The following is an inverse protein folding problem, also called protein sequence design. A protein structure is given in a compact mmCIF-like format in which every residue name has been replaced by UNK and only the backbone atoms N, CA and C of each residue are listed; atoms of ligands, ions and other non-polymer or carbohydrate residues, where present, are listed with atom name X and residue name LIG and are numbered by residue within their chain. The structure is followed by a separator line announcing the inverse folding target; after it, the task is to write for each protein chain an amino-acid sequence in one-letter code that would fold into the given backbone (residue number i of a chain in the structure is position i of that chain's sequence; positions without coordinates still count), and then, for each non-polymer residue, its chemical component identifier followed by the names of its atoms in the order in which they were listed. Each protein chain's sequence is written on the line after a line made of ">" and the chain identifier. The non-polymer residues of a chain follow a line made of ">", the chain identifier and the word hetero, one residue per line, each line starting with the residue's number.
data_IF_670346511770
#
_entry.id   IF_670346511770
#
_cell.length_a   1.000
_cell.length_b   1.000
_cell.length_c   1.000
_cell.angle_alpha   90.00
_cell.angle_beta   90.00
_cell.angle_gamma   90.00
#
_symmetry.space_group_name_H-M   'P 1'
#
loop_
_entity.id
_entity.type
_entity.pdbx_description
1 polymer ?
#
# COMPACT_ATOMS: atom_id res chain seq x y z
N UNK A 1 22.42 -12.76 35.01
CA UNK A 1 21.81 -12.71 33.75
C UNK A 1 20.36 -11.40 33.62
N UNK A 2 21.11 -10.12 33.63
CA UNK A 2 20.06 -9.17 33.46
C UNK A 2 20.58 -8.06 32.26
N UNK A 3 21.73 -8.55 31.30
CA UNK A 3 22.39 -7.45 30.25
C UNK A 3 21.98 -8.21 29.26
N UNK A 4 21.00 -9.03 29.18
CA UNK A 4 20.53 -9.60 27.55
C UNK A 4 19.02 -9.47 27.64
N UNK A 5 18.23 -9.60 28.77
CA UNK A 5 17.12 -9.02 28.64
C UNK A 5 16.80 -7.68 28.26
N UNK A 6 17.91 -6.78 28.78
CA UNK A 6 18.06 -4.88 28.08
C UNK A 6 18.41 -4.66 26.56
N UNK A 7 19.07 -5.51 26.18
CA UNK A 7 19.21 -5.87 24.73
C UNK A 7 18.03 -6.23 24.10
N UNK A 8 16.87 -7.27 24.58
CA UNK A 8 15.94 -7.85 23.78
C UNK A 8 15.32 -6.73 24.13
N UNK A 9 14.96 -6.33 24.99
CA UNK A 9 13.76 -5.10 24.95
C UNK A 9 14.22 -3.94 24.12
N UNK A 10 15.12 -3.80 24.16
CA UNK A 10 15.66 -2.73 23.35
C UNK A 10 15.08 -2.91 21.64
N UNK A 11 15.97 -3.99 21.46
CA UNK A 11 15.50 -4.91 19.89
C UNK A 11 13.96 -4.76 19.49
N UNK A 12 13.44 -4.88 20.47
CA UNK A 12 12.19 -5.09 20.65
C UNK A 12 11.31 -3.86 20.31
N UNK A 13 11.72 -2.52 21.32
CA UNK A 13 10.87 -1.39 21.23
C UNK A 13 11.54 -0.92 20.03
N UNK A 14 12.80 -0.53 19.13
CA UNK A 14 13.59 -0.37 18.19
C UNK A 14 12.57 -0.78 16.76
N UNK A 15 12.84 -2.58 16.65
CA UNK A 15 12.20 -2.97 15.82
C UNK A 15 10.58 -3.03 15.76
N UNK A 16 9.75 -2.67 16.66
CA UNK A 16 8.56 -2.56 16.94
C UNK A 16 8.52 -1.17 16.67
N UNK A 17 8.95 -0.41 16.71
CA UNK A 17 9.15 0.82 16.48
C UNK A 17 9.04 1.55 14.95
N UNK A 18 9.95 0.72 14.32
CA UNK A 18 10.17 0.93 13.11
C UNK A 18 9.11 -0.06 12.11
N UNK A 19 8.68 -0.88 12.41
CA UNK A 19 7.10 -1.59 11.72
C UNK A 19 6.25 -0.71 11.56
N UNK A 20 5.86 -0.06 12.92
CA UNK A 20 5.20 1.03 13.10
C UNK A 20 4.77 1.80 12.30
N UNK A 21 6.34 2.45 11.85
CA UNK A 21 6.34 3.72 10.79
C UNK A 21 6.49 3.28 9.89
N UNK A 22 7.23 2.38 9.11
CA UNK A 22 6.82 1.38 8.00
C UNK A 22 5.58 1.36 7.63
N UNK A 23 4.60 0.55 8.11
CA UNK A 23 3.32 0.72 7.94
C UNK A 23 2.50 2.05 8.08
N UNK A 24 2.71 3.11 8.81
CA UNK A 24 2.55 4.35 8.39
C UNK A 24 2.57 4.88 7.20
N UNK A 25 4.35 4.62 7.09
CA UNK A 25 4.50 5.40 5.33
C UNK A 25 3.96 4.58 4.26
N UNK A 26 3.61 3.69 4.57
CA UNK A 26 3.18 2.49 2.93
C UNK A 26 1.68 3.76 3.14
N UNK A 27 0.66 3.36 4.56
CA UNK A 27 -0.42 3.94 4.44
C UNK A 27 -0.53 5.18 3.66
N UNK A 28 0.14 6.44 4.17
CA UNK A 28 0.46 7.54 3.91
C UNK A 28 0.56 7.80 2.50
N UNK A 29 1.56 7.21 1.59
CA UNK A 29 2.01 7.31 0.54
C UNK A 29 0.97 6.24 -0.23
N UNK A 30 0.83 5.09 -0.44
CA UNK A 30 -0.18 4.26 -1.18
C UNK A 30 -1.13 4.48 -1.01
N UNK A 31 -2.15 5.60 -1.09
CA UNK A 31 -3.59 5.62 -1.07
C UNK A 31 -4.34 5.57 -2.35
N UNK A 32 -5.35 4.74 -1.46
CA UNK A 32 -6.40 4.37 -2.98
C UNK A 32 -6.82 5.74 -4.20
N UNK A 33 -6.33 6.65 -3.88
CA UNK A 33 -6.59 7.58 -4.91
C UNK A 33 -5.28 7.67 -6.09
N UNK A 34 -4.30 7.55 -5.30
CA UNK A 34 -2.77 7.81 -6.34
C UNK A 34 -2.80 6.64 -6.81
N UNK A 35 -3.46 4.85 -6.25
CA UNK A 35 -3.27 4.30 -6.54
C UNK A 35 -4.34 3.82 -8.08
N UNK A 36 -5.68 4.75 -8.00
CA UNK A 36 -6.54 4.81 -8.75
C UNK A 36 -5.77 5.44 -10.14
N UNK A 37 -5.44 6.63 -9.76
CA UNK A 37 -4.61 7.18 -10.86
C UNK A 37 -3.73 6.38 -11.57
N UNK A 38 -2.77 5.78 -10.84
CA UNK A 38 -1.64 5.26 -11.10
C UNK A 38 -1.91 4.27 -12.41
N UNK A 39 -2.72 3.38 -12.13
CA UNK A 39 -3.03 2.08 -12.35
C UNK A 39 -3.96 2.35 -13.64
N UNK A 40 -5.26 3.55 -13.61
CA UNK A 40 -6.09 3.86 -14.66
C UNK A 40 -5.11 4.49 -15.84
N UNK A 41 -4.08 5.32 -15.45
CA UNK A 41 -3.29 5.85 -16.48
C UNK A 41 -2.14 5.05 -17.32
N UNK A 42 -1.75 3.44 -16.61
CA UNK A 42 -1.34 3.06 -17.22
C UNK A 42 -1.97 1.85 -18.11
N UNK A 43 -3.42 1.41 -17.55
CA UNK A 43 -3.97 0.64 -18.27
C UNK A 43 -4.44 1.62 -19.41
N UNK A 44 -4.84 2.80 -19.43
CA UNK A 44 -5.24 3.80 -20.91
C UNK A 44 -3.88 3.59 -21.54
N UNK A 45 -2.29 3.55 -20.94
CA UNK A 45 -1.52 3.62 -22.26
C UNK A 45 -1.41 2.32 -22.51
N UNK A 46 -1.61 0.81 -21.92
CA UNK A 46 -1.79 0.04 -22.29
C UNK A 46 -2.41 -0.46 -22.88
N UNK A 47 -3.80 -0.07 -23.32
CA UNK A 47 -5.04 -0.45 -23.71
C UNK A 47 -5.07 0.44 -25.06
N UNK A 48 -4.26 1.50 -25.17
CA UNK A 48 -4.85 2.63 -26.30
C UNK A 48 -6.66 3.20 -26.51
N UNK A 49 -6.68 3.24 -25.00
CA UNK A 49 -7.94 3.09 -24.70
C UNK A 49 -8.71 3.81 -23.21
N UNK A 50 -9.50 4.45 -23.26
CA UNK A 50 -10.18 5.13 -21.95
C UNK A 50 -10.25 4.20 -21.51
N UNK A 51 -10.11 4.04 -20.39
CA UNK A 51 -10.88 2.69 -19.13
C UNK A 51 -11.05 3.70 -17.63
N UNK A 52 -12.51 3.29 -17.71
CA UNK A 52 -12.78 3.88 -16.37
C UNK A 52 -12.68 2.61 -15.08
N UNK A 53 -12.05 2.98 -14.05
CA UNK A 53 -11.98 1.91 -13.13
C UNK A 53 -12.74 2.32 -11.29
N UNK A 54 -13.07 1.32 -11.22
CA UNK A 54 -14.66 1.51 -10.21
C UNK A 54 -13.70 1.68 -8.65
N UNK A 55 -13.88 1.51 -7.53
CA UNK A 55 -13.67 1.26 -6.45
C UNK A 55 -12.02 0.78 -6.42
N UNK A 56 -11.24 1.22 -5.83
CA UNK A 56 -10.06 0.81 -5.14
C UNK A 56 -9.70 0.62 -3.94
N UNK A 57 -9.35 -0.18 -3.32
CA UNK A 57 -9.34 -0.75 -2.40
C UNK A 57 -7.62 -1.06 -1.86
N UNK A 58 -6.95 0.02 -0.87
CA UNK A 58 -5.73 -0.82 -0.46
C UNK A 58 -5.52 -1.35 1.21
N UNK A 59 -5.19 -2.47 1.22
CA UNK A 59 -5.08 -2.88 2.17
C UNK A 59 -3.75 -3.19 2.67
N UNK A 60 -2.93 -3.61 3.98
CA UNK A 60 -2.22 -3.70 3.93
C UNK A 60 -1.28 -5.58 3.91
N UNK A 61 -2.50 -5.78 4.30
CA UNK A 61 -2.65 -7.98 4.17
C UNK A 61 -3.59 -8.05 2.73
N UNK A 62 -4.10 -7.08 2.36
CA UNK A 62 -5.10 -7.90 1.22
C UNK A 62 -4.35 -7.48 -0.44
N UNK A 63 -3.73 -6.34 -0.16
CA UNK A 63 -3.08 -5.92 -1.16
C UNK A 63 -3.84 -4.59 -1.80
N UNK A 64 -3.73 -4.63 -3.13
CA UNK A 64 -4.44 -3.76 -3.69
C UNK A 64 -5.07 -4.53 -4.58
N UNK A 65 -7.06 -4.08 -4.26
CA UNK A 65 -7.67 -4.22 -5.07
C UNK A 65 -8.65 -3.56 -6.27
N UNK A 66 -8.74 -4.25 -7.17
CA UNK A 66 -8.89 -3.07 -8.40
C UNK A 66 -10.93 -3.45 -8.20
N UNK A 67 -11.83 -2.65 -8.49
CA UNK A 67 -13.12 -3.20 -8.60
C UNK A 67 -13.52 -2.81 -10.35
N UNK A 68 -14.49 -3.33 -10.65
CA UNK A 68 -15.14 -2.93 -11.70
C UNK A 68 -14.24 -2.03 -12.80
N UNK A 69 -13.83 -2.87 -13.73
CA UNK A 69 -12.78 -2.31 -15.06
C UNK A 69 -13.60 -2.43 -15.84
N UNK A 70 -13.44 -0.82 -16.55
CA UNK A 70 -14.88 -0.84 -17.44
C UNK A 70 -13.75 -0.19 -19.14
N UNK A 71 -13.97 -0.62 -20.05
CA UNK A 71 -13.31 0.10 -21.18
C UNK A 71 -14.62 0.76 -21.51
N UNK A 72 -14.04 2.47 -21.59
CA UNK A 72 -15.13 3.31 -22.80
C UNK A 72 -15.12 2.74 -23.84
N UNK A 73 -16.04 2.61 -24.65
CA UNK A 73 -16.06 2.41 -26.02
C UNK A 73 -16.20 3.46 -26.96
#
# INVERSE_FOLDING_TARGET
>A
MAGWKKLLLGAVVIGGGLLIAGILLVKIYVTPERVHILVQSGLEEALQRKVSLGAVEVGLFSGIKLAKLSIQS
#
